data_IF_401692039224
#
_entry.id   IF_401692039224
#
_cell.length_a   1.000
_cell.length_b   1.000
_cell.length_c   1.000
_cell.angle_alpha   90.00
_cell.angle_beta   90.00
_cell.angle_gamma   90.00
#
_symmetry.space_group_name_H-M   'P 1'
#
loop_
_entity.id
_entity.type
_entity.pdbx_description
1 polymer ?
#
# COMPACT_ATOMS: atom_id res chain seq x y z
N UNK A 1 -27.30 -9.39 -0.98
CA UNK A 1 -26.71 -8.93 -2.38
C UNK A 1 -26.21 -7.05 -2.24
N UNK A 2 -26.60 -6.16 -1.94
CA UNK A 2 -26.40 -5.11 -2.09
C UNK A 2 -25.52 -4.44 -0.56
N UNK A 3 -26.08 -5.10 0.72
CA UNK A 3 -25.13 -5.10 1.75
C UNK A 3 -23.77 -5.80 1.74
N UNK A 4 -23.56 -6.91 1.09
CA UNK A 4 -22.28 -7.20 1.04
C UNK A 4 -21.64 -6.74 0.62
N UNK A 5 -21.77 -5.97 -1.26
CA UNK A 5 -21.27 -5.37 -2.24
C UNK A 5 -20.60 -4.14 -0.68
N UNK A 6 -21.83 -3.11 -0.51
CA UNK A 6 -21.55 -2.06 1.08
C UNK A 6 -19.97 -2.61 1.48
N UNK A 7 -20.35 -3.74 2.46
CA UNK A 7 -19.40 -4.34 3.26
C UNK A 7 -17.45 -4.17 2.77
N UNK A 8 -17.80 -4.86 1.33
CA UNK A 8 -16.62 -5.24 0.37
C UNK A 8 -15.85 -3.69 -0.17
N UNK A 9 -16.88 -2.68 -1.00
CA UNK A 9 -16.01 -1.35 -0.81
C UNK A 9 -15.88 -1.03 0.36
N UNK A 10 -16.37 -0.85 1.23
CA UNK A 10 -15.86 -0.16 3.03
C UNK A 10 -14.39 -0.66 3.14
N UNK A 11 -14.42 -2.12 3.06
CA UNK A 11 -12.79 -2.47 3.55
C UNK A 11 -11.43 -2.29 2.62
N UNK A 12 -12.29 -2.10 1.34
CA UNK A 12 -10.88 -2.06 0.42
C UNK A 12 -10.90 -0.31 0.55
N UNK A 13 -11.69 0.67 0.63
CA UNK A 13 -11.30 1.78 0.97
C UNK A 13 -10.49 2.05 2.15
N UNK A 14 -11.32 1.01 3.64
CA UNK A 14 -10.24 1.24 4.49
C UNK A 14 -8.70 0.78 4.54
N UNK A 15 -8.55 -0.17 3.65
CA UNK A 15 -7.38 -0.81 3.41
C UNK A 15 -6.66 0.25 2.96
N UNK A 16 -7.15 0.90 1.64
CA UNK A 16 -6.62 1.74 0.54
C UNK A 16 -5.76 3.58 1.90
N UNK A 17 -6.39 3.56 2.66
CA UNK A 17 -5.88 4.20 3.88
C UNK A 17 -5.08 3.80 4.82
N UNK A 18 -5.00 2.67 5.16
CA UNK A 18 -4.55 2.09 6.41
C UNK A 18 -3.01 1.58 5.91
N UNK A 19 -2.89 1.17 4.95
CA UNK A 19 -1.81 0.57 4.22
C UNK A 19 -0.67 1.70 3.87
N UNK A 20 -1.26 3.01 3.57
CA UNK A 20 -0.18 3.69 3.28
C UNK A 20 0.13 4.71 4.58
N UNK A 21 -0.53 4.85 5.80
CA UNK A 21 -0.85 5.20 6.78
C UNK A 21 0.79 4.15 7.36
N UNK A 22 0.54 2.79 7.42
CA UNK A 22 1.40 1.92 7.99
C UNK A 22 2.42 2.09 7.39
N UNK A 23 2.96 2.15 5.94
CA UNK A 23 4.21 2.51 5.36
C UNK A 23 4.54 3.50 5.78
N UNK A 24 3.90 4.89 5.70
CA UNK A 24 4.45 6.16 6.23
C UNK A 24 5.19 5.70 7.65
N UNK A 25 4.23 5.12 8.68
CA UNK A 25 4.76 5.16 9.89
C UNK A 25 6.49 4.51 10.17
N UNK A 26 6.12 3.08 9.19
CA UNK A 26 7.64 2.40 9.02
C UNK A 26 8.18 2.89 8.78
N UNK A 27 8.37 3.69 7.37
CA UNK A 27 9.25 4.19 6.68
C UNK A 27 10.10 5.44 7.74
N UNK A 28 8.91 6.22 8.27
CA UNK A 28 9.54 7.49 9.08
C UNK A 28 10.19 7.06 10.23
N UNK A 29 10.35 5.55 10.85
CA UNK A 29 10.90 5.50 11.82
C UNK A 29 12.21 4.50 11.84
N UNK A 30 12.13 4.20 10.64
CA UNK A 30 13.64 3.30 10.34
C UNK A 30 14.24 3.44 8.89
N UNK A 31 13.82 4.12 8.00
CA UNK A 31 14.78 4.59 6.54
C UNK A 31 15.16 5.67 6.92
N UNK A 32 15.06 6.42 7.48
CA UNK A 32 15.51 8.00 8.09
C UNK A 32 16.91 7.56 8.66
N UNK A 33 16.63 6.34 9.87
CA UNK A 33 17.51 6.65 11.15
C UNK A 33 18.46 5.57 10.45
N UNK A 34 18.35 4.64 9.41
CA UNK A 34 19.32 3.40 8.79
C UNK A 34 20.20 4.41 7.93
N UNK A 35 19.18 5.15 7.06
CA UNK A 35 19.49 5.71 5.93
C UNK A 35 20.08 6.74 5.44
N UNK A 36 19.89 7.56 6.41
CA UNK A 36 20.02 9.11 6.58
C UNK A 36 19.13 9.86 5.25
N UNK A 37 17.59 8.94 4.89
CA UNK A 37 16.90 9.76 3.95
C UNK A 37 15.89 10.90 4.85
N UNK A 38 14.97 11.55 3.92
CA UNK A 38 14.24 12.04 4.51
C UNK A 38 12.95 11.22 4.84
N UNK A 39 12.17 11.83 5.91
CA UNK A 39 10.61 11.54 6.02
C UNK A 39 9.92 11.73 5.47
N UNK A 40 8.69 10.61 5.05
CA UNK A 40 7.93 11.04 3.95
C UNK A 40 6.63 11.45 5.01
N UNK A 41 5.60 12.29 4.25
CA UNK A 41 4.26 12.75 4.15
C UNK A 41 3.25 11.39 3.96
N UNK A 42 2.21 11.27 4.15
CA UNK A 42 1.22 10.08 4.28
C UNK A 42 1.06 10.21 2.03
N UNK A 43 0.86 11.54 1.33
CA UNK A 43 0.56 11.27 0.03
C UNK A 43 2.27 10.76 -0.44
N UNK A 44 2.82 10.65 -0.16
CA UNK A 44 4.55 10.45 -0.52
C UNK A 44 4.61 8.93 -0.69
N UNK A 45 4.09 8.44 0.76
CA UNK A 45 3.95 6.84 1.61
C UNK A 45 2.70 6.41 0.21
N UNK A 46 1.52 7.15 0.22
CA UNK A 46 1.12 6.11 -0.91
C UNK A 46 1.43 6.06 -2.66
N UNK A 47 1.93 7.11 -3.02
CA UNK A 47 2.65 7.46 -4.05
C UNK A 47 3.60 5.97 -4.16
N UNK A 48 4.39 5.92 -3.38
CA UNK A 48 5.16 4.96 -3.19
C UNK A 48 5.03 3.47 -3.29
N UNK A 49 3.89 3.67 -2.84
CA UNK A 49 3.05 2.03 -2.69
C UNK A 49 2.73 1.43 -4.67
N UNK A 50 1.82 2.71 -4.79
CA UNK A 50 1.71 2.54 -6.06
C UNK A 50 2.65 1.90 -7.20
N UNK A 51 3.73 3.06 -6.44
CA UNK A 51 5.12 2.23 -7.61
C UNK A 51 5.86 1.12 -7.21
N UNK A 52 5.60 0.81 -6.25
CA UNK A 52 6.31 -0.75 -5.10
C UNK A 52 4.93 -2.00 -6.63
N UNK A 53 3.59 -1.13 -6.35
CA UNK A 53 2.87 -1.91 -6.38
C UNK A 53 3.07 -2.10 -8.57
N UNK A 54 3.24 -1.69 -9.00
CA UNK A 54 3.88 -1.35 -11.01
C UNK A 54 4.90 -1.99 -10.44
N UNK A 55 6.17 -2.01 -9.74
CA UNK A 55 7.34 -2.92 -9.93
C UNK A 55 7.24 -4.09 -9.64
N UNK A 56 6.52 -4.20 -8.58
CA UNK A 56 6.49 -5.68 -7.94
C UNK A 56 5.22 -6.51 -7.76
N UNK A 57 4.40 -5.88 -8.55
CA UNK A 57 2.84 -6.39 -8.48
C UNK A 57 3.34 -6.98 -9.79
N UNK A 58 4.16 -8.35 -10.15
CA UNK A 58 3.92 -9.04 -11.06
C UNK A 58 2.57 -9.69 -11.21
N UNK A 59 2.09 -10.08 -12.46
CA UNK A 59 1.22 -10.84 -13.29
C UNK A 59 0.78 -11.89 -12.59
N UNK A 60 -0.10 -12.26 -11.31
CA UNK A 60 0.11 -12.93 -10.83
C UNK A 60 -1.05 -13.97 -10.92
N UNK A 61 -1.76 -13.71 -12.44
CA UNK A 61 -2.63 -14.41 -13.67
C UNK A 61 -1.40 -15.09 -14.24
N UNK A 62 -0.30 -15.47 -14.46
CA UNK A 62 0.32 -16.09 -15.48
C UNK A 62 0.72 -17.08 -14.76
N UNK A 63 0.99 -17.00 -13.49
CA UNK A 63 1.43 -18.35 -12.75
C UNK A 63 0.42 -19.72 -12.13
N UNK A 64 -0.91 -19.10 -12.15
CA UNK A 64 -2.10 -19.83 -11.78
C UNK A 64 -2.59 -20.90 -13.03
N UNK A 65 -1.84 -20.32 -13.84
CA UNK A 65 -2.36 -21.44 -15.57
C UNK A 65 -1.82 -22.39 -15.73
N UNK A 66 -0.64 -23.04 -14.66
CA UNK A 66 0.02 -24.22 -14.68
C UNK A 66 0.09 -25.13 -13.72
#
# INVERSE_FOLDING_TARGET
MALYVLGYILLVLGLLFLVPLLLQYLWNITMPDLFNLKQITYWQAFRLLLIAGMLFGGPFFLVAQH
#
